data_IF_838222291236
#
_entry.id   IF_838222291236
#
_cell.length_a   1.000
_cell.length_b   1.000
_cell.length_c   1.000
_cell.angle_alpha   90.00
_cell.angle_beta   90.00
_cell.angle_gamma   90.00
#
_symmetry.space_group_name_H-M   'P 1'
#
loop_
_entity.id
_entity.type
_entity.pdbx_description
1 polymer ?
#
# COMPACT_ATOMS: atom_id res chain seq x y z
N UNK A 1 6.93 42.11 -3.25
CA UNK A 1 7.34 41.45 -1.96
C UNK A 1 6.06 40.93 -0.94
N UNK A 2 5.09 40.41 -1.53
CA UNK A 2 3.51 39.86 -0.55
C UNK A 2 3.14 38.86 -1.32
N UNK A 3 3.76 38.62 -3.03
CA UNK A 3 3.06 37.52 -3.77
C UNK A 3 4.29 36.05 -4.12
N UNK A 4 5.14 36.34 -3.13
CA UNK A 4 5.62 35.02 -3.12
C UNK A 4 5.35 33.89 -2.06
N UNK A 5 4.25 34.77 -0.79
CA UNK A 5 3.93 33.66 0.29
C UNK A 5 2.53 33.02 -0.03
N UNK A 6 2.26 33.19 -1.09
CA UNK A 6 0.87 32.56 -1.38
C UNK A 6 0.99 31.24 -2.12
N UNK A 7 2.28 30.96 -2.91
CA UNK A 7 2.95 30.17 -3.37
C UNK A 7 3.18 28.91 -2.82
N UNK A 8 3.52 29.35 -1.46
CA UNK A 8 4.27 28.03 -0.57
C UNK A 8 2.76 27.23 -0.22
N UNK A 9 1.64 27.57 0.04
CA UNK A 9 0.72 27.11 0.84
C UNK A 9 0.09 26.08 -0.20
N UNK A 10 0.60 25.66 -1.28
CA UNK A 10 -0.70 24.86 -2.43
C UNK A 10 0.62 23.29 -2.13
N UNK A 11 1.50 23.55 -1.71
CA UNK A 11 2.40 22.01 -1.61
C UNK A 11 2.48 21.31 -0.10
N UNK A 12 1.00 21.48 0.48
CA UNK A 12 0.65 20.20 1.30
C UNK A 12 0.18 19.18 0.85
N UNK A 13 0.96 18.57 0.36
CA UNK A 13 0.47 17.37 -0.32
C UNK A 13 -0.48 16.69 0.12
N UNK A 14 -1.83 16.06 -0.52
CA UNK A 14 -2.92 15.23 0.48
C UNK A 14 -1.79 13.89 0.33
N UNK A 15 -0.99 13.52 1.60
CA UNK A 15 -1.11 12.27 1.84
C UNK A 15 -2.50 10.92 1.69
N UNK A 16 -2.82 9.84 0.85
CA UNK A 16 -3.96 9.41 0.61
C UNK A 16 -3.88 9.13 2.14
N UNK A 17 -5.21 9.36 2.24
CA UNK A 17 -5.67 9.09 4.03
C UNK A 17 -6.58 7.73 3.67
N UNK A 18 -5.41 6.68 3.77
CA UNK A 18 -5.67 5.00 3.74
C UNK A 18 -6.08 4.98 5.51
N UNK A 19 -7.42 3.90 5.10
CA UNK A 19 -7.91 3.74 6.58
C UNK A 19 -8.71 2.15 6.18
N UNK A 20 -8.63 1.27 7.34
CA UNK A 20 -9.63 0.36 7.03
C UNK A 20 -10.03 -0.38 8.88
N UNK A 21 -11.09 -1.06 8.81
CA UNK A 21 -11.59 -1.87 10.02
C UNK A 21 -10.64 -3.18 10.18
N UNK A 22 -11.06 -3.75 8.76
CA UNK A 22 -10.00 -4.95 8.54
C UNK A 22 -9.12 -5.27 7.48
N UNK A 23 -8.39 -5.88 7.67
CA UNK A 23 -7.74 -6.25 6.38
C UNK A 23 -7.81 -7.98 5.93
N UNK A 24 -7.71 -8.19 4.91
CA UNK A 24 -7.65 -9.34 4.40
C UNK A 24 -6.51 -9.59 3.52
N UNK A 25 -5.49 -10.66 3.64
CA UNK A 25 -3.80 -10.80 2.98
C UNK A 25 -4.46 -11.86 2.33
N UNK A 26 -4.31 -12.19 0.54
CA UNK A 26 -4.19 -13.51 0.25
C UNK A 26 -3.31 -13.38 -0.62
N UNK A 27 -2.76 -14.91 -1.04
CA UNK A 27 -1.50 -14.52 -1.81
C UNK A 27 -1.93 -14.15 -3.06
N UNK A 28 -0.55 -13.74 -3.93
CA UNK A 28 -1.24 -13.56 -5.17
C UNK A 28 -1.54 -14.21 -6.41
N UNK A 29 -2.70 -14.10 -6.74
CA UNK A 29 -2.71 -14.78 -8.03
C UNK A 29 -3.09 -14.13 -9.25
N UNK A 30 -3.40 -13.20 -9.23
CA UNK A 30 -3.59 -11.97 -10.83
C UNK A 30 -4.12 -10.14 -10.15
N UNK A 31 -3.18 -9.52 -11.05
CA UNK A 31 -3.28 -7.94 -10.82
C UNK A 31 -5.10 -7.84 -11.32
N UNK A 32 -5.75 -8.26 -11.78
CA UNK A 32 -6.94 -7.99 -12.01
C UNK A 32 -8.27 -8.64 -11.26
N UNK A 33 -8.00 -8.64 -9.68
CA UNK A 33 -8.33 -9.36 -8.21
C UNK A 33 -8.20 -10.30 -7.75
N UNK A 34 -8.44 -10.85 -6.59
CA UNK A 34 -7.97 -11.57 -5.33
C UNK A 34 -8.84 -12.36 -5.84
N UNK A 35 -8.58 -14.16 -5.67
CA UNK A 35 -9.32 -15.23 -5.43
C UNK A 35 -9.47 -15.83 -4.80
N UNK A 36 -9.97 -16.90 -4.12
CA UNK A 36 -9.92 -17.75 -3.16
C UNK A 36 -10.16 -17.12 -1.68
N UNK A 37 -10.06 -18.15 -0.55
CA UNK A 37 -10.32 -17.36 0.81
C UNK A 37 -8.42 -17.09 0.80
N UNK A 38 -9.09 -15.48 2.03
CA UNK A 38 -7.58 -14.90 2.33
C UNK A 38 -7.33 -16.03 3.25
N UNK A 39 -5.67 -16.14 3.39
CA UNK A 39 -4.58 -16.69 4.14
C UNK A 39 -4.77 -15.99 5.36
N UNK A 40 -5.05 -15.00 5.72
CA UNK A 40 -5.10 -14.14 6.65
C UNK A 40 -6.33 -13.18 6.83
N UNK A 41 -6.79 -12.60 8.04
CA UNK A 41 -7.62 -11.33 8.27
C UNK A 41 -7.39 -10.93 9.27
N UNK A 42 -6.72 -9.74 9.34
CA UNK A 42 -6.47 -8.97 10.48
C UNK A 42 -7.59 -7.74 10.84
N UNK A 43 -7.69 -7.72 12.03
CA UNK A 43 -9.20 -7.25 12.64
C UNK A 43 -8.48 -6.36 13.77
N UNK A 44 -7.07 -6.50 14.62
CA UNK A 44 -6.78 -5.88 15.97
C UNK A 44 -6.24 -4.59 14.96
N UNK A 45 -6.73 -3.73 16.00
CA UNK A 45 -6.40 -2.14 15.69
C UNK A 45 -4.68 -2.02 14.80
N UNK A 46 -3.92 -2.41 16.20
CA UNK A 46 -2.57 -1.97 15.62
C UNK A 46 -1.90 -2.77 14.27
N UNK A 47 -2.52 -4.35 14.43
CA UNK A 47 -2.11 -4.67 13.02
C UNK A 47 -2.70 -3.89 11.66
N UNK A 48 -4.03 -3.46 11.69
CA UNK A 48 -4.76 -2.84 10.50
C UNK A 48 -4.06 -1.35 10.78
N UNK A 49 -3.61 -0.32 11.80
CA UNK A 49 -2.81 0.60 11.52
C UNK A 49 -1.82 0.19 10.67
N UNK A 50 -0.51 -0.12 11.71
CA UNK A 50 0.61 -0.79 10.87
C UNK A 50 0.76 -1.05 9.33
N UNK A 51 -0.25 -1.43 8.35
CA UNK A 51 -0.63 -1.77 7.53
C UNK A 51 -0.77 -0.26 6.56
N UNK A 52 -2.33 0.22 7.12
CA UNK A 52 -2.44 1.47 6.28
C UNK A 52 -1.48 2.28 6.61
N UNK A 53 -0.68 2.90 7.26
CA UNK A 53 0.53 3.62 7.82
C UNK A 53 1.38 3.03 6.80
N UNK A 54 1.58 1.88 6.40
CA UNK A 54 2.97 1.65 5.41
C UNK A 54 2.40 2.24 4.31
N UNK A 55 1.82 2.01 3.82
CA UNK A 55 0.80 2.07 2.25
C UNK A 55 0.59 3.67 2.19
N UNK A 56 0.60 4.42 3.34
CA UNK A 56 0.18 5.55 3.02
C UNK A 56 1.48 6.67 3.13
N UNK A 57 2.50 6.37 3.66
CA UNK A 57 3.85 6.67 3.93
C UNK A 57 4.71 6.88 2.68
N UNK A 58 3.71 5.41 1.96
CA UNK A 58 4.60 5.01 0.35
C UNK A 58 5.14 6.22 -0.59
N UNK A 59 6.02 6.34 -1.37
CA UNK A 59 6.60 7.37 -2.15
C UNK A 59 6.38 7.18 -3.72
N UNK A 60 5.86 8.17 -4.17
CA UNK A 60 5.75 6.89 -5.69
C UNK A 60 6.70 7.19 -6.41
N UNK A 61 6.78 5.84 -7.18
CA UNK A 61 8.00 5.95 -8.04
C UNK A 61 7.45 6.42 -9.32
N UNK A 62 8.45 7.32 -10.18
CA UNK A 62 8.13 7.85 -10.96
C UNK A 62 8.97 6.76 -12.44
N UNK A 63 7.97 6.37 -13.51
CA UNK A 63 8.23 6.04 -14.52
C UNK A 63 7.20 4.70 -15.20
N UNK A 64 7.43 3.99 -16.27
CA UNK A 64 6.56 2.71 -16.68
C UNK A 64 7.14 1.81 -15.76
N UNK A 65 6.80 0.92 -14.58
CA UNK A 65 7.54 -0.11 -13.83
C UNK A 65 6.84 -1.52 -14.95
N UNK A 66 7.69 -2.17 -15.28
CA UNK A 66 7.97 -3.80 -15.68
C UNK A 66 8.32 -4.41 -14.45
N UNK A 67 7.01 -4.56 -13.84
CA UNK A 67 7.20 -5.51 -12.00
C UNK A 67 6.98 -6.84 -12.26
N UNK A 68 7.98 -7.37 -11.81
CA UNK A 68 7.60 -8.78 -11.63
C UNK A 68 6.13 -9.37 -10.50
N UNK A 69 6.44 -10.43 -10.69
CA UNK A 69 4.63 -10.78 -9.79
C UNK A 69 4.91 -10.61 -8.59
N UNK A 70 3.56 -9.78 -7.65
CA UNK A 70 4.01 -9.24 -6.54
C UNK A 70 4.03 -10.61 -5.76
N UNK A 71 4.26 -10.85 -4.17
CA UNK A 71 3.90 -11.59 -3.48
C UNK A 71 2.47 -11.85 -2.31
N UNK A 72 2.15 -10.52 -2.20
CA UNK A 72 0.38 -10.62 -1.79
C UNK A 72 -0.11 -9.63 -2.31
N UNK A 73 -1.84 -10.14 -2.20
CA UNK A 73 -2.84 -8.84 -2.39
C UNK A 73 -3.08 -8.59 -0.80
N UNK A 74 -3.56 -7.82 -0.69
CA UNK A 74 -4.17 -6.84 0.66
C UNK A 74 -5.24 -6.54 0.43
N UNK A 75 -6.57 -6.34 1.06
CA UNK A 75 -7.81 -6.08 0.98
C UNK A 75 -8.66 -5.21 2.18
N UNK A 76 -8.39 -4.24 2.34
CA UNK A 76 -9.24 -3.19 2.78
C UNK A 76 -10.51 -3.19 2.70
N UNK A 77 -11.14 -3.49 3.92
CA UNK A 77 -12.67 -3.27 4.07
C UNK A 77 -13.53 -4.34 2.86
N UNK A 78 -12.65 -4.96 2.57
CA UNK A 78 -12.99 -6.10 1.21
C UNK A 78 -13.55 -5.77 0.16
N UNK A 79 -13.05 -4.00 -0.29
CA UNK A 79 -13.20 -3.02 -1.54
C UNK A 79 -11.88 -2.30 -1.64
N UNK A 80 -10.74 -2.22 -1.48
CA UNK A 80 -9.74 -1.65 -1.56
C UNK A 80 -8.50 -2.88 -1.48
N UNK A 81 -7.97 -2.58 -3.01
CA UNK A 81 -6.95 -3.67 -2.69
C UNK A 81 -5.50 -3.34 -3.52
N UNK A 82 -4.62 -3.42 -2.77
CA UNK A 82 -3.16 -3.73 -3.19
C UNK A 82 -2.28 -4.58 -2.83
N UNK A 83 -1.35 -4.98 -4.55
CA UNK A 83 -0.58 -5.71 -4.61
C UNK A 83 0.75 -5.40 -3.88
N UNK A 84 1.27 -6.17 -2.94
CA UNK A 84 3.03 -6.08 -1.90
C UNK A 84 3.66 -6.62 -2.69
N UNK A 85 5.04 -6.23 -3.05
CA UNK A 85 6.35 -7.11 -3.25
C UNK A 85 6.94 -6.58 -1.94
N UNK A 86 7.30 -7.17 -0.86
CA UNK A 86 7.71 -7.38 -0.03
C UNK A 86 9.68 -8.11 -0.30
N UNK A 87 10.60 -7.24 0.33
CA UNK A 87 12.16 -7.77 0.55
C UNK A 87 12.29 -8.01 1.76
N UNK A 88 13.53 -8.26 1.91
CA UNK A 88 14.27 -8.47 3.90
C UNK A 88 13.90 -6.88 4.03
N UNK A 89 14.14 -5.92 3.25
CA UNK A 89 15.00 -4.77 3.85
C UNK A 89 13.62 -3.33 4.18
N UNK A 90 12.65 -3.66 2.60
CA UNK A 90 11.75 -2.50 1.78
C UNK A 90 10.67 -3.18 0.94
N UNK A 91 9.83 -2.42 1.24
CA UNK A 91 9.24 -3.46 -0.41
C UNK A 91 7.87 -2.39 -1.56
N UNK A 92 7.54 -2.53 -2.38
CA UNK A 92 6.70 -2.20 -3.18
C UNK A 92 5.49 -2.01 -2.92
N UNK A 93 4.37 -1.09 -3.18
CA UNK A 93 3.02 -1.39 -2.95
C UNK A 93 2.26 -0.66 -4.55
N UNK A 94 1.39 -1.48 -4.87
CA UNK A 94 0.39 -1.01 -6.34
C UNK A 94 -1.13 -0.89 -6.28
N UNK A 95 -1.83 -0.03 -5.99
CA UNK A 95 -3.30 -0.18 -5.81
C UNK A 95 -3.65 -0.74 -6.85
N UNK A 96 -4.53 -1.45 -7.07
CA UNK A 96 -5.16 -2.71 -7.95
C UNK A 96 -6.04 -1.58 -9.29
N UNK A 97 -6.37 -0.73 -8.79
CA UNK A 97 -7.53 0.03 -9.61
C UNK A 97 -6.30 1.18 -10.50
N UNK A 98 -4.90 0.74 -10.05
CA UNK A 98 -4.04 2.23 -10.60
C UNK A 98 -2.70 1.32 -11.15
N UNK A 99 -2.72 0.36 -11.64
CA UNK A 99 -1.70 -0.63 -12.46
C UNK A 99 -0.53 -0.10 -12.89
N UNK A 100 -0.49 1.50 -12.97
CA UNK A 100 0.64 2.10 -13.62
C UNK A 100 1.04 2.76 -12.79
N UNK A 101 0.80 2.63 -11.28
CA UNK A 101 1.89 3.24 -10.58
C UNK A 101 2.26 2.53 -9.27
N UNK A 102 3.74 2.99 -9.15
CA UNK A 102 4.37 1.77 -8.01
C UNK A 102 4.59 3.04 -6.52
N UNK A 103 4.22 2.50 -5.53
CA UNK A 103 4.92 2.97 -4.20
C UNK A 103 5.92 2.39 -3.96
N UNK A 104 7.25 3.01 -3.61
CA UNK A 104 7.77 2.42 -2.64
C UNK A 104 7.79 2.29 -1.34
N UNK A 105 7.31 1.55 -0.48
CA UNK A 105 6.93 1.69 0.95
C UNK A 105 8.48 1.08 1.54
N UNK A 106 8.43 1.51 2.69
CA UNK A 106 9.69 1.76 3.63
C UNK A 106 10.07 0.13 4.11
N UNK A 107 10.69 0.30 5.54
CA UNK A 107 10.90 -0.91 6.22
C UNK A 107 9.17 -1.51 6.15
N UNK A 108 9.44 -3.16 5.73
CA UNK A 108 8.65 -4.25 5.81
C UNK A 108 8.27 -4.79 6.79
N UNK A 109 9.68 -5.13 7.49
CA UNK A 109 9.63 -5.49 8.85
C UNK A 109 8.44 -5.44 10.09
N UNK A 110 7.80 -4.38 10.21
CA UNK A 110 6.38 -3.94 10.84
C UNK A 110 4.96 -5.16 10.50
N UNK A 111 4.99 -5.30 8.67
CA UNK A 111 4.26 -6.11 7.92
C UNK A 111 4.47 -7.60 7.90
N UNK A 112 5.66 -7.67 7.34
CA UNK A 112 6.07 -9.49 7.73
C UNK A 112 6.10 -9.76 8.81
N UNK A 113 6.18 -9.09 9.67
CA UNK A 113 5.30 -9.81 11.50
C UNK A 113 4.23 -10.36 11.38
N UNK A 114 3.13 -10.39 10.62
CA UNK A 114 2.09 -10.34 10.47
C UNK A 114 1.55 -11.45 9.34
N UNK A 115 2.86 -11.82 8.35
CA UNK A 115 2.55 -12.71 7.34
C UNK A 115 3.83 -13.92 7.30
N UNK A 116 3.85 -14.19 8.38
CA UNK A 116 4.83 -15.25 8.56
C UNK A 116 4.09 -16.30 9.62
#
# INVERSE_FOLDING_TARGET
MRLLLVIALLLAGCSPDIRADQIAVYSFTSFHGWGGDPVIVLEDEEAVNTFTETLSEGSRLSGAVDVVEPDWTVVLDGKDAWHLWLDDENGSAMHADDTHTLYEVGSTDDIQAYLL
#
